data_IF_869865849167
#
_entry.id   IF_869865849167
#
_cell.length_a   1.000
_cell.length_b   1.000
_cell.length_c   1.000
_cell.angle_alpha   90.00
_cell.angle_beta   90.00
_cell.angle_gamma   90.00
#
_symmetry.space_group_name_H-M   'P 1'
#
loop_
_entity.id
_entity.type
_entity.pdbx_description
1 polymer ?
#
# COMPACT_ATOMS: atom_id res chain seq x y z
N UNK A 1 2.07 18.77 -10.05
CA UNK A 1 2.62 18.45 -8.88
C UNK A 1 2.78 16.96 -8.41
N UNK A 2 4.03 16.48 -7.84
CA UNK A 2 3.76 15.15 -7.40
C UNK A 2 3.86 14.91 -6.20
N UNK A 3 2.82 14.53 -5.35
CA UNK A 3 3.17 14.10 -4.07
C UNK A 3 4.38 13.85 -3.26
N UNK A 4 4.47 14.04 -2.03
CA UNK A 4 5.95 14.16 -1.25
C UNK A 4 5.95 12.71 -1.24
N UNK A 5 7.39 12.13 -1.10
CA UNK A 5 7.22 10.46 -1.03
C UNK A 5 7.36 10.33 0.12
N UNK A 6 7.29 11.07 1.80
CA UNK A 6 6.66 10.53 2.74
C UNK A 6 5.35 10.90 3.09
N UNK A 7 4.38 11.37 2.14
CA UNK A 7 3.26 11.34 2.43
C UNK A 7 2.73 10.36 2.50
N UNK A 8 1.43 9.58 3.77
CA UNK A 8 1.00 8.56 4.15
C UNK A 8 0.04 8.22 3.06
N UNK A 9 0.07 6.92 2.90
CA UNK A 9 -0.76 6.16 1.92
C UNK A 9 -1.62 4.99 1.79
N UNK A 10 -2.96 4.47 2.15
CA UNK A 10 -3.31 3.49 2.26
C UNK A 10 -3.30 2.73 1.29
N UNK A 11 -2.60 1.20 1.84
CA UNK A 11 -2.04 0.40 0.72
C UNK A 11 -2.93 -1.04 1.64
N UNK A 12 -3.16 -2.34 0.71
CA UNK A 12 -3.38 -3.15 1.28
C UNK A 12 -2.02 -4.04 1.32
N UNK A 13 -2.26 -4.97 2.38
CA UNK A 13 -0.64 -6.06 3.35
C UNK A 13 -0.70 -6.83 2.09
N UNK A 14 -1.71 -7.78 1.28
CA UNK A 14 -2.08 -8.46 0.49
C UNK A 14 -2.72 -7.87 -0.41
N UNK A 15 -1.99 -7.55 -1.78
CA UNK A 15 -2.47 -6.69 -2.51
C UNK A 15 -3.45 -7.50 -3.57
N UNK A 16 -4.51 -6.21 -3.62
CA UNK A 16 -5.82 -6.46 -4.84
C UNK A 16 -5.62 -7.49 -5.72
N UNK A 17 -4.27 -6.98 -6.21
CA UNK A 17 -3.93 -7.81 -7.61
C UNK A 17 -3.64 -9.65 -7.44
N UNK A 18 -3.34 -9.79 -6.20
CA UNK A 18 -3.49 -11.15 -5.27
C UNK A 18 -4.69 -11.63 -4.36
N UNK A 19 -6.05 -11.24 -4.57
CA UNK A 19 -7.43 -11.50 -3.98
C UNK A 19 -7.00 -11.14 -2.70
N UNK A 20 -6.40 -9.88 -2.09
CA UNK A 20 -6.42 -9.23 -0.71
C UNK A 20 -7.53 -8.53 -0.73
N UNK A 21 -8.57 -8.61 0.37
CA UNK A 21 -9.86 -7.84 0.63
C UNK A 21 -9.60 -6.65 1.12
N UNK A 22 -10.40 -5.85 0.69
CA UNK A 22 -10.66 -4.37 1.20
C UNK A 22 -10.99 -4.53 2.49
N UNK A 23 -10.98 -4.89 3.27
CA UNK A 23 -11.32 -5.04 5.06
C UNK A 23 -10.35 -4.09 5.69
N UNK A 24 -10.25 -3.41 6.76
CA UNK A 24 -9.64 -2.56 7.57
C UNK A 24 -8.57 -3.29 8.01
N UNK A 25 -8.94 -4.87 8.49
CA UNK A 25 -7.83 -5.66 8.61
C UNK A 25 -6.61 -5.97 7.77
N UNK A 26 -7.28 -5.71 6.11
CA UNK A 26 -5.96 -6.01 5.25
C UNK A 26 -5.69 -4.75 4.89
N UNK A 27 -6.05 -3.54 5.57
CA UNK A 27 -5.53 -2.57 5.15
C UNK A 27 -4.13 -1.72 6.03
N UNK A 28 -3.01 -1.37 5.69
CA UNK A 28 -1.77 -0.89 5.93
C UNK A 28 -1.74 0.37 5.63
N UNK A 29 -1.20 1.13 6.85
CA UNK A 29 -0.71 2.78 6.28
C UNK A 29 1.33 3.03 6.07
N UNK A 30 1.09 3.16 4.67
CA UNK A 30 2.36 3.59 4.06
C UNK A 30 3.23 5.21 3.34
N UNK A 31 4.48 4.78 3.93
CA UNK A 31 4.46 6.36 2.99
C UNK A 31 4.35 5.84 1.70
N UNK A 32 4.64 7.13 0.60
CA UNK A 32 4.39 6.89 -0.76
C UNK A 32 5.46 6.45 -1.32
N UNK A 33 6.88 6.40 -0.84
CA UNK A 33 7.90 5.62 -1.72
C UNK A 33 8.05 4.27 -1.37
N UNK A 34 8.06 3.56 0.03
CA UNK A 34 7.21 2.82 0.72
C UNK A 34 6.47 1.77 -0.46
N UNK A 35 5.22 2.46 -0.15
CA UNK A 35 3.87 2.22 -0.89
C UNK A 35 4.56 1.51 -2.83
N UNK A 36 5.10 2.40 -3.21
CA UNK A 36 5.93 2.22 -4.95
C UNK A 36 6.55 1.16 -4.20
N UNK A 37 7.20 1.24 -3.71
CA UNK A 37 8.62 -0.34 -3.39
C UNK A 37 7.73 -1.50 -3.17
N UNK A 38 7.23 -1.14 -2.27
CA UNK A 38 5.98 -2.55 -1.82
C UNK A 38 5.36 -3.22 -3.43
N UNK A 39 4.67 -2.42 -4.32
CA UNK A 39 4.10 -2.82 -5.28
C UNK A 39 2.97 -3.73 -5.07
N UNK A 40 3.25 -5.07 -5.83
CA UNK A 40 2.10 -6.08 -5.39
C UNK A 40 3.37 -7.16 -4.66
N UNK A 41 3.79 -6.78 -4.29
CA UNK A 41 4.55 -8.03 -3.14
C UNK A 41 3.44 -7.39 -1.93
N UNK A 42 3.29 -8.94 -1.57
CA UNK A 42 3.27 -9.40 0.20
C UNK A 42 4.46 -9.14 0.69
N UNK A 43 3.85 -8.90 2.19
CA UNK A 43 5.33 -9.57 3.01
C UNK A 43 5.39 -11.00 2.79
#
# INVERSE_FOLDING_TARGET
>A
MSPPTNQRERDHVIPKSKGGEGTPENGQVLCRECNLEKSNKAP
#
